data_IF_847775615458
#
_entry.id   IF_847775615458
#
_cell.length_a   1.000
_cell.length_b   1.000
_cell.length_c   1.000
_cell.angle_alpha   90.00
_cell.angle_beta   90.00
_cell.angle_gamma   90.00
#
_symmetry.space_group_name_H-M   'P 1'
#
loop_
_entity.id
_entity.type
_entity.pdbx_description
1 polymer ?
#
# COMPACT_ATOMS: atom_id res chain seq x y z
N UNK A 1 18.28 2.93 -7.48
CA UNK A 1 18.76 2.27 -8.40
C UNK A 1 18.96 0.56 -7.46
N UNK A 2 19.86 0.41 -6.60
CA UNK A 2 19.48 -1.02 -5.47
C UNK A 2 17.92 -1.22 -5.23
N UNK A 3 17.07 -0.77 -5.15
CA UNK A 3 15.61 -0.91 -4.76
C UNK A 3 14.87 -1.39 -6.00
N UNK A 4 15.11 -1.11 -7.27
CA UNK A 4 14.73 -1.65 -8.32
C UNK A 4 14.89 -2.87 -8.70
N UNK A 5 16.50 -2.91 -8.70
CA UNK A 5 17.07 -4.98 -8.58
C UNK A 5 16.78 -5.78 -7.58
N UNK A 6 16.54 -5.55 -6.55
CA UNK A 6 15.85 -5.82 -5.49
C UNK A 6 14.56 -6.16 -5.65
N UNK A 7 13.68 -5.88 -6.45
CA UNK A 7 12.59 -5.85 -6.69
C UNK A 7 12.64 -7.19 -7.71
N UNK A 8 13.53 -6.69 -8.94
CA UNK A 8 13.64 -7.72 -9.96
C UNK A 8 13.93 -8.74 -9.72
N UNK A 9 14.88 -8.91 -8.65
CA UNK A 9 15.51 -10.45 -7.61
C UNK A 9 14.23 -10.83 -7.16
N UNK A 10 13.22 -10.29 -6.79
CA UNK A 10 12.22 -11.25 -5.56
C UNK A 10 11.13 -11.37 -6.64
N UNK A 11 11.05 -10.59 -7.70
CA UNK A 11 10.29 -11.45 -8.48
C UNK A 11 10.44 -12.95 -9.30
N UNK A 12 11.87 -12.79 -9.78
CA UNK A 12 12.58 -14.03 -10.20
C UNK A 12 12.58 -15.05 -9.31
N UNK A 13 12.94 -14.87 -7.76
CA UNK A 13 13.17 -15.93 -6.70
C UNK A 13 11.89 -16.45 -6.95
N UNK A 14 10.88 -15.49 -6.42
CA UNK A 14 9.06 -15.85 -6.38
C UNK A 14 8.46 -17.01 -7.51
N UNK A 15 9.27 -16.73 -8.78
CA UNK A 15 8.51 -17.53 -10.06
C UNK A 15 9.63 -18.85 -9.57
N UNK A 16 10.70 -19.11 -9.28
CA UNK A 16 11.31 -19.70 -9.67
C UNK A 16 11.34 -20.90 -7.90
N UNK A 17 11.24 -20.65 -6.45
CA UNK A 17 11.06 -20.85 -5.19
C UNK A 17 9.40 -21.68 -4.99
N UNK A 18 8.45 -21.06 -5.90
CA UNK A 18 6.92 -21.06 -5.52
C UNK A 18 6.18 -22.29 -6.29
N UNK A 19 6.31 -23.51 -5.91
CA UNK A 19 5.24 -24.54 -6.17
C UNK A 19 3.90 -24.30 -5.86
N UNK A 20 2.52 -24.54 -6.43
CA UNK A 20 1.44 -24.16 -6.19
C UNK A 20 0.91 -24.16 -4.30
N UNK A 21 1.79 -25.20 -3.86
CA UNK A 21 1.05 -25.65 -2.60
C UNK A 21 1.74 -24.48 -1.16
N UNK A 22 2.73 -23.53 -1.68
CA UNK A 22 3.35 -22.68 -0.55
C UNK A 22 2.40 -21.46 -0.62
N UNK A 23 1.25 -21.00 -1.30
CA UNK A 23 0.82 -19.71 -1.84
C UNK A 23 -0.29 -19.64 -0.60
N UNK A 24 -0.72 -20.11 0.64
CA UNK A 24 -1.18 -20.11 1.75
C UNK A 24 -0.50 -19.59 3.05
N UNK A 25 1.15 -20.69 3.01
CA UNK A 25 1.92 -20.25 3.81
C UNK A 25 2.51 -18.48 3.80
N UNK A 26 3.01 -18.32 2.05
CA UNK A 26 2.91 -16.61 1.53
C UNK A 26 2.23 -16.01 2.43
N UNK A 27 0.95 -16.44 1.71
CA UNK A 27 -0.49 -15.06 2.22
C UNK A 27 -0.49 -14.76 3.75
N UNK A 28 -0.12 -15.78 4.65
CA UNK A 28 0.03 -15.50 5.78
C UNK A 28 0.75 -14.69 6.74
N UNK A 29 2.34 -15.73 6.07
CA UNK A 29 3.55 -15.15 6.08
C UNK A 29 3.48 -13.31 5.60
N UNK A 30 2.80 -13.25 4.29
CA UNK A 30 2.90 -11.82 3.92
C UNK A 30 1.92 -10.46 5.12
N UNK A 31 1.25 -11.50 5.08
CA UNK A 31 0.56 -10.36 6.07
C UNK A 31 0.43 -10.03 7.57
N UNK A 32 1.26 -11.06 7.93
CA UNK A 32 2.26 -10.82 9.12
C UNK A 32 3.19 -10.19 9.11
N UNK A 33 3.79 -9.89 8.03
CA UNK A 33 5.10 -9.25 8.14
C UNK A 33 4.34 -7.57 7.47
N UNK A 34 3.64 -8.06 6.72
CA UNK A 34 2.50 -6.77 6.36
C UNK A 34 2.17 -5.75 7.67
N UNK A 35 1.77 -6.25 8.99
CA UNK A 35 1.36 -5.82 10.32
C UNK A 35 2.51 -5.29 10.79
N UNK A 36 3.70 -6.21 10.73
CA UNK A 36 4.89 -5.70 11.18
C UNK A 36 5.49 -4.30 10.58
N UNK A 37 5.54 -4.36 9.57
CA UNK A 37 5.85 -2.88 8.75
C UNK A 37 5.05 -2.04 9.15
N UNK A 38 3.48 -2.26 9.15
CA UNK A 38 2.55 -0.93 9.22
C UNK A 38 2.75 -0.23 10.81
N UNK A 39 3.23 -1.36 11.44
CA UNK A 39 3.54 -1.16 13.48
C UNK A 39 4.58 -0.36 13.15
N UNK A 40 6.35 -1.08 12.85
CA UNK A 40 6.91 -0.12 12.46
C UNK A 40 7.06 1.50 12.16
N UNK A 41 6.35 1.36 11.03
CA UNK A 41 6.12 2.72 10.25
C UNK A 41 5.34 3.83 11.40
N UNK A 42 4.11 3.32 12.03
CA UNK A 42 3.59 4.27 13.04
C UNK A 42 4.51 4.47 14.41
N UNK A 43 5.45 3.31 14.21
CA UNK A 43 6.41 3.86 15.93
C UNK A 43 7.19 4.85 15.36
N UNK A 44 7.94 4.37 14.29
CA UNK A 44 8.51 5.75 13.51
C UNK A 44 8.07 7.46 13.84
N UNK A 45 6.29 6.73 13.25
CA UNK A 45 5.94 8.47 13.12
C UNK A 45 5.51 8.72 14.73
N UNK A 46 5.09 8.42 15.45
CA UNK A 46 5.57 8.42 17.07
C UNK A 46 6.25 9.13 17.92
N UNK A 47 7.47 8.31 17.12
CA UNK A 47 8.67 8.90 18.11
C UNK A 47 9.19 9.99 17.48
N UNK A 48 8.85 10.68 16.33
CA UNK A 48 9.08 11.83 15.49
C UNK A 48 8.18 13.01 16.33
N UNK A 49 9.23 12.99 17.15
CA UNK A 49 8.38 14.92 18.21
C UNK A 49 8.23 15.81 17.09
N UNK A 50 9.05 16.51 16.44
CA UNK A 50 8.53 17.04 15.41
C UNK A 50 7.30 16.82 14.42
N UNK A 51 6.90 16.07 14.21
CA UNK A 51 5.63 15.30 13.73
C UNK A 51 4.55 15.18 14.70
N UNK A 52 4.80 14.96 16.16
CA UNK A 52 3.58 15.44 16.87
C UNK A 52 3.70 16.41 17.46
N UNK A 53 4.57 17.01 17.92
CA UNK A 53 4.38 18.28 17.99
C UNK A 53 3.77 19.90 17.02
N UNK A 54 3.98 19.25 15.66
CA UNK A 54 3.44 19.33 14.58
C UNK A 54 2.03 19.13 14.23
N UNK A 55 1.45 17.86 14.45
CA UNK A 55 0.08 17.32 14.59
C UNK A 55 -0.46 18.18 14.96
N UNK A 56 -0.44 18.95 16.25
CA UNK A 56 -1.37 19.95 17.27
C UNK A 56 -1.28 20.70 15.90
N UNK A 57 -0.58 21.25 15.24
CA UNK A 57 -0.88 22.96 14.52
C UNK A 57 -1.47 22.05 13.02
N UNK A 58 -1.28 21.28 12.90
CA UNK A 58 -0.89 20.96 10.88
C UNK A 58 -1.88 19.68 11.09
N UNK A 59 -2.43 18.47 12.17
CA UNK A 59 -3.10 17.45 12.01
C UNK A 59 -4.60 17.55 11.27
N UNK A 60 -5.25 18.83 11.12
CA UNK A 60 -6.30 19.31 10.56
C UNK A 60 -6.54 19.20 9.21
N UNK A 61 -5.36 19.89 8.85
CA UNK A 61 -4.91 20.44 7.11
C UNK A 61 -4.55 19.06 6.61
N UNK A 62 -3.49 18.06 7.19
CA UNK A 62 -2.87 17.30 7.28
C UNK A 62 -4.25 15.66 7.01
N UNK A 63 -5.21 16.34 7.88
CA UNK A 63 -6.13 15.01 7.82
C UNK A 63 -7.16 14.98 6.59
N UNK A 64 -7.54 16.58 6.28
CA UNK A 64 -8.30 16.76 5.02
C UNK A 64 -7.28 16.89 3.66
N UNK A 65 -6.22 17.13 4.03
CA UNK A 65 -6.07 16.42 2.69
C UNK A 65 -6.04 15.17 2.52
N UNK A 66 -5.23 14.08 3.43
CA UNK A 66 -5.32 12.60 3.28
C UNK A 66 -6.86 12.04 2.63
N UNK A 67 -7.88 13.24 3.32
CA UNK A 67 -9.33 12.35 2.71
C UNK A 67 -9.67 13.19 1.75
N UNK A 68 -9.46 14.35 1.11
CA UNK A 68 -8.95 14.38 -0.51
C UNK A 68 -8.77 14.09 -1.13
N UNK A 69 -7.23 13.78 -0.78
CA UNK A 69 -6.80 12.81 -1.46
C UNK A 69 -7.03 11.37 -1.86
N UNK A 70 -7.23 10.52 -0.75
CA UNK A 70 -8.03 9.70 -1.00
C UNK A 70 -9.65 9.59 -1.55
N UNK A 71 -10.27 10.52 -1.33
CA UNK A 71 -11.46 10.67 -2.12
C UNK A 71 -11.46 10.79 -4.00
N UNK A 72 -10.48 12.01 -4.27
CA UNK A 72 -10.44 12.03 -5.23
C UNK A 72 -9.09 10.83 -6.27
N UNK A 73 -8.02 10.21 -5.48
CA UNK A 73 -8.05 8.59 -6.58
C UNK A 73 -9.31 7.65 -6.56
N UNK A 74 -9.79 7.51 -5.47
CA UNK A 74 -11.01 6.50 -5.66
C UNK A 74 -11.77 6.73 -6.90
N UNK A 75 -12.37 8.58 -6.69
CA UNK A 75 -13.49 8.81 -7.76
C UNK A 75 -12.57 8.93 -9.28
N UNK A 76 -11.41 9.33 -9.33
CA UNK A 76 -10.75 9.30 -10.57
C UNK A 76 -10.76 7.64 -11.39
N UNK A 77 -10.08 6.79 -10.20
CA UNK A 77 -9.71 5.42 -11.00
C UNK A 77 -11.61 5.12 -10.76
N UNK A 78 -12.87 5.47 -10.51
CA UNK A 78 -13.74 5.20 -10.66
C UNK A 78 -14.03 5.18 -11.79
N UNK A 79 -14.52 6.77 -12.56
CA UNK A 79 -14.07 7.44 -13.57
C UNK A 79 -13.65 6.57 -14.79
N UNK A 80 -11.98 6.75 -14.65
CA UNK A 80 -11.48 5.88 -15.55
C UNK A 80 -11.67 4.41 -15.69
N UNK A 81 -11.93 3.65 -14.69
CA UNK A 81 -12.83 2.05 -15.11
C UNK A 81 -14.14 2.16 -15.64
N UNK A 82 -14.92 2.98 -15.25
CA UNK A 82 -16.25 3.30 -16.12
C UNK A 82 -16.29 3.84 -17.87
N UNK A 83 -14.80 4.67 -17.58
CA UNK A 83 -14.85 5.10 -19.58
C UNK A 83 -13.75 4.21 -20.14
N UNK A 84 -12.67 3.70 -19.25
CA UNK A 84 -11.82 2.36 -19.55
C UNK A 84 -12.13 1.12 -20.35
N UNK A 85 -12.97 0.56 -19.03
CA UNK A 85 -13.87 -0.69 -19.45
C UNK A 85 -14.76 -0.78 -19.76
N UNK A 86 -15.16 -0.98 -21.70
CA UNK A 86 -16.08 -1.06 -21.97
C UNK A 86 -16.98 -2.91 -21.07
N UNK A 87 -18.40 -1.75 -20.49
CA UNK A 87 -18.53 -3.21 -19.75
C UNK A 87 -19.61 -4.30 -20.55
N UNK A 88 -18.42 -5.34 -20.44
CA UNK A 88 -18.37 -6.74 -20.59
C UNK A 88 -20.18 -6.93 -19.46
N UNK A 89 -20.49 -7.19 -20.07
CA UNK A 89 -21.98 -7.98 -19.52
C UNK A 89 -21.51 -9.25 -19.05
N UNK A 90 -21.41 -9.44 -17.99
CA UNK A 90 -21.30 -11.06 -17.41
C UNK A 90 -22.92 -11.68 -17.67
N UNK A 91 -22.57 -12.10 -18.98
CA UNK A 91 -23.57 -13.35 -19.30
C UNK A 91 -23.35 -14.76 -18.73
#
# INVERSE_FOLDING_TARGET
MLTIALMCVGIAAGKWLFPRKGKTANSRLQTALTILLIFTMGVSIGQNEDLLQNIASIGLDSALFCLLAMAASILLVYLATRKLLPRKKAG
#
